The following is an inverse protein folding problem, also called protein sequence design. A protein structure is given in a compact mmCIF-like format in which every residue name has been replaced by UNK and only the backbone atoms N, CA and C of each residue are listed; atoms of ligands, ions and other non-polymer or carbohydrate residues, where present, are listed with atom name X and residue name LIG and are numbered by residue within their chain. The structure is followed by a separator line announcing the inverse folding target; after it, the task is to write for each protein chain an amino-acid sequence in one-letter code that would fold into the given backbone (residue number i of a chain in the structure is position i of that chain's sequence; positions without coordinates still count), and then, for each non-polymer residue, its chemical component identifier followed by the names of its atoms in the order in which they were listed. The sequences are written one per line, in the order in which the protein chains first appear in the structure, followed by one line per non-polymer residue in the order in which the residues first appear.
data_IF_636891154372
#
_entry.id   IF_636891154372
#
_cell.length_a   1.000
_cell.length_b   1.000
_cell.length_c   1.000
_cell.angle_alpha   90.00
_cell.angle_beta   90.00
_cell.angle_gamma   90.00
#
_symmetry.space_group_name_H-M   'P 1'
#
loop_
_entity.id
_entity.type
_entity.pdbx_description
1 polymer ?
#
# COMPACT_ATOMS: atom_id res chain seq x y z
N UNK A 1 -0.06 -17.26 -0.10
CA UNK A 1 0.62 -16.05 -0.84
C UNK A 1 -0.90 -15.44 -0.97
N UNK A 2 -0.74 -14.33 0.33
CA UNK A 2 -1.69 -13.04 0.31
C UNK A 2 -1.35 -11.45 -0.72
N UNK A 3 -1.99 -10.85 -1.05
CA UNK A 3 -1.84 -9.71 -1.52
C UNK A 3 -2.27 -8.84 -0.46
N UNK A 4 -1.51 -7.88 0.19
CA UNK A 4 -2.53 -6.63 0.49
C UNK A 4 -2.19 -5.42 0.30
N UNK A 5 -3.43 -4.82 -0.33
CA UNK A 5 -3.77 -3.79 -0.85
C UNK A 5 -4.06 -2.88 -0.09
N UNK A 6 -3.07 -1.71 0.16
CA UNK A 6 -3.47 -0.41 0.35
C UNK A 6 -3.77 1.04 -0.40
N UNK A 7 -4.93 1.46 -0.13
CA UNK A 7 -5.47 2.16 -1.60
C UNK A 7 -5.94 3.73 -1.22
N UNK A 8 -5.27 4.40 -1.23
CA UNK A 8 -6.22 6.27 -0.97
C UNK A 8 -6.77 6.78 -1.95
N UNK A 9 -7.97 6.81 -1.47
CA UNK A 9 -9.10 7.00 -2.52
C UNK A 9 -8.66 8.90 -2.77
N UNK A 10 -9.03 8.87 -4.52
CA UNK A 10 -8.50 10.67 -4.88
C UNK A 10 -9.53 11.62 -4.06
N UNK A 11 -9.13 12.61 -3.58
CA UNK A 11 -9.82 13.76 -3.54
C UNK A 11 -9.08 15.45 -3.86
N UNK A 12 -9.73 16.04 -4.49
CA UNK A 12 -9.30 17.11 -5.24
C UNK A 12 -8.63 17.65 -4.41
N UNK A 13 -7.38 18.43 -4.34
CA UNK A 13 -6.75 19.41 -3.82
C UNK A 13 -6.37 18.40 -2.14
N UNK A 14 -6.63 17.36 -1.72
CA UNK A 14 -5.92 16.68 -0.85
C UNK A 14 -4.54 16.11 -0.86
N UNK A 15 -3.93 16.28 0.37
CA UNK A 15 -2.31 16.56 0.28
C UNK A 15 -1.92 14.54 0.09
N UNK A 16 -1.03 14.45 -0.23
CA UNK A 16 0.11 13.21 -0.52
C UNK A 16 1.05 13.65 -1.29
N UNK A 17 2.48 13.29 -0.45
CA UNK A 17 3.42 13.41 -0.60
C UNK A 17 4.11 12.34 -0.79
N UNK A 18 4.17 11.69 -2.73
CA UNK A 18 4.54 10.87 -3.25
C UNK A 18 5.98 10.09 -2.77
N UNK A 19 6.87 11.33 -2.86
CA UNK A 19 8.03 10.96 -2.35
C UNK A 19 8.30 10.39 -0.80
N UNK A 20 7.82 11.02 -0.36
CA UNK A 20 8.21 10.36 1.12
C UNK A 20 7.14 9.16 1.24
N UNK A 21 6.15 8.74 0.73
CA UNK A 21 5.74 7.68 0.49
C UNK A 21 6.63 6.65 -0.16
N UNK A 22 6.95 7.05 -1.13
CA UNK A 22 7.94 5.92 -1.84
C UNK A 22 9.44 5.69 -1.40
N UNK A 23 10.12 6.77 -0.82
CA UNK A 23 11.35 6.91 -0.40
C UNK A 23 11.71 6.75 1.47
N UNK A 24 10.75 6.91 2.28
CA UNK A 24 10.67 6.79 3.64
C UNK A 24 9.45 5.85 4.07
N UNK A 25 7.91 5.89 3.69
CA UNK A 25 7.26 5.31 4.49
C UNK A 25 7.19 3.74 3.83
N UNK A 26 6.94 3.31 2.54
CA UNK A 26 7.18 1.74 2.09
C UNK A 26 8.75 1.39 2.49
N UNK A 27 9.92 1.79 2.71
CA UNK A 27 10.71 0.93 2.88
C UNK A 27 11.11 0.76 4.76
N UNK A 28 9.85 1.71 5.53
CA UNK A 28 10.37 1.32 6.96
C UNK A 28 9.35 0.67 7.09
N UNK A 29 7.86 0.14 6.40
CA UNK A 29 6.99 -0.74 6.43
C UNK A 29 7.67 -1.96 5.88
N UNK A 30 8.42 -2.26 5.00
CA UNK A 30 8.87 -3.33 4.42
C UNK A 30 9.96 -3.76 5.43
N UNK A 31 10.76 -2.83 6.24
CA UNK A 31 11.98 -3.39 6.72
C UNK A 31 10.99 -4.08 8.16
N UNK A 32 9.69 -3.40 8.33
CA UNK A 32 8.86 -3.71 9.76
C UNK A 32 8.41 -5.43 9.40
N UNK A 33 7.92 -5.18 8.20
CA UNK A 33 7.61 -6.58 7.89
C UNK A 33 8.18 -7.90 7.50
N UNK A 34 9.38 -7.67 7.41
CA UNK A 34 10.71 -8.40 7.26
C UNK A 34 10.38 -9.50 6.34
N UNK A 35 10.53 -10.88 6.87
CA UNK A 35 10.32 -11.63 5.56
C UNK A 35 8.97 -12.28 5.62
N UNK A 36 7.67 -11.74 6.22
CA UNK A 36 6.79 -12.19 6.26
C UNK A 36 6.09 -11.37 4.54
N UNK A 37 6.87 -10.50 4.80
CA UNK A 37 6.75 -9.43 3.13
C UNK A 37 7.79 -10.15 2.31
N UNK A 38 7.33 -10.75 1.00
CA UNK A 38 8.26 -11.03 -0.16
C UNK A 38 8.92 -9.63 -0.73
N UNK A 39 8.01 -9.13 -1.34
CA UNK A 39 7.98 -7.45 -2.09
C UNK A 39 6.97 -6.61 -1.94
N UNK A 40 7.07 -5.91 -2.83
CA UNK A 40 5.82 -4.38 -2.63
C UNK A 40 6.12 -3.95 -3.50
N UNK A 41 4.84 -3.46 -4.38
CA UNK A 41 4.56 -2.54 -5.22
C UNK A 41 4.54 -0.95 -4.81
N UNK A 42 4.14 -0.13 -5.62
CA UNK A 42 3.78 1.17 -5.58
C UNK A 42 3.15 2.11 -6.91
N UNK A 43 2.46 2.28 -6.24
CA UNK A 43 1.91 2.79 -7.74
C UNK A 43 0.99 4.22 -8.08
N UNK A 44 1.27 5.55 -8.43
CA UNK A 44 0.51 6.53 -8.51
C UNK A 44 -0.53 6.60 -9.42
N UNK A 45 -1.21 7.30 -9.17
CA UNK A 45 -2.74 7.16 -9.35
C UNK A 45 -2.65 8.22 -10.64
N UNK A 46 -3.10 7.96 -12.25
CA UNK A 46 -3.13 9.03 -13.35
C UNK A 46 -4.29 9.41 -14.07
N UNK A 47 -5.05 8.31 -14.29
CA UNK A 47 -6.76 8.58 -14.55
C UNK A 47 -7.77 7.71 -14.13
N UNK A 48 -8.68 7.89 -14.43
CA UNK A 48 -9.90 6.75 -14.07
C UNK A 48 -10.10 6.47 -15.65
N UNK A 49 -11.29 5.39 -15.45
CA UNK A 49 -11.89 4.95 -17.00
C UNK A 49 -12.15 5.61 -18.13
N UNK A 50 -12.89 6.30 -17.95
CA UNK A 50 -13.33 7.39 -18.41
C UNK A 50 -11.70 8.56 -19.10
N UNK A 51 -12.11 8.67 -20.21
CA UNK A 51 -11.35 9.72 -20.61
C UNK A 51 -11.09 11.62 -19.43
N UNK A 52 -10.28 11.93 -19.47
CA UNK A 52 -10.04 13.18 -18.77
C UNK A 52 -10.77 13.29 -16.98
N UNK A 53 -11.05 11.76 -16.83
CA UNK A 53 -11.56 11.59 -14.97
C UNK A 53 -10.05 11.45 -14.59
N UNK A 54 -10.70 12.03 -13.27
CA UNK A 54 -9.17 11.40 -12.66
C UNK A 54 -9.33 10.26 -11.60
N UNK A 55 -8.00 9.65 -11.27
CA UNK A 55 -7.98 8.08 -10.80
C UNK A 55 -8.99 7.89 -9.66
N UNK A 56 -9.37 6.95 -9.42
CA UNK A 56 -9.97 6.39 -8.24
C UNK A 56 -9.13 6.29 -6.57
N UNK A 57 -7.70 6.70 -7.10
CA UNK A 57 -6.96 6.54 -6.11
C UNK A 57 -5.85 7.18 -6.45
N UNK A 58 -5.13 7.96 -5.61
CA UNK A 58 -4.10 8.94 -5.84
C UNK A 58 -2.75 8.06 -5.43
N UNK A 59 -2.79 6.86 -4.56
CA UNK A 59 -1.60 6.16 -4.43
C UNK A 59 -2.39 4.61 -4.26
N UNK A 60 -1.61 3.59 -4.67
CA UNK A 60 -2.36 2.35 -4.05
C UNK A 60 -0.57 1.43 -3.49
N UNK A 61 -0.45 0.99 -2.77
CA UNK A 61 0.58 0.04 -2.53
C UNK A 61 0.10 -1.32 -2.85
N UNK A 62 1.03 -2.38 -2.79
CA UNK A 62 0.30 -3.97 -2.65
C UNK A 62 2.02 -4.74 -1.43
N UNK A 63 1.82 -5.64 -0.54
CA UNK A 63 2.37 -5.96 0.04
C UNK A 63 2.15 -7.65 0.10
N UNK A 64 3.39 -8.70 -1.21
CA UNK A 64 3.07 -9.94 -1.45
C UNK A 64 3.39 -10.66 -0.14
N UNK A 65 2.71 -11.36 0.33
CA UNK A 65 3.28 -12.29 1.58
C UNK A 65 2.94 -13.56 1.50
N UNK A 66 3.22 -14.63 2.31
CA UNK A 66 3.43 -15.74 2.03
C UNK A 66 2.16 -15.98 2.71
N UNK A 67 1.49 -15.74 4.23
CA UNK A 67 0.84 -15.91 4.78
C UNK A 67 -0.23 -15.07 5.45
N UNK A 68 -1.15 -14.74 5.91
CA UNK A 68 -1.85 -13.85 6.73
C UNK A 68 -1.48 -13.71 7.76
N UNK A 69 -1.37 -14.57 8.36
CA UNK A 69 -1.33 -15.08 10.03
C UNK A 69 0.74 -14.21 10.02
N UNK A 70 1.44 -14.41 9.13
CA UNK A 70 3.08 -14.04 9.23
C UNK A 70 2.78 -12.28 9.56
N UNK A 71 1.90 -12.03 8.15
CA UNK A 71 1.82 -10.04 8.00
C UNK A 71 1.11 -9.74 9.31
N UNK A 72 0.29 -10.53 9.72
CA UNK A 72 -0.86 -9.73 11.02
C UNK A 72 -0.05 -10.15 12.24
N UNK A 73 0.96 -11.37 12.30
CA UNK A 73 1.80 -11.05 13.55
C UNK A 73 2.86 -9.67 13.19
N UNK A 74 3.34 -9.41 12.34
CA UNK A 74 4.31 -8.30 11.95
C UNK A 74 3.79 -7.04 12.59
N UNK A 75 2.10 -6.80 12.08
CA UNK A 75 1.59 -5.42 12.02
C UNK A 75 1.08 -5.31 13.36
N UNK A 76 0.84 -6.41 14.42
CA UNK A 76 0.86 -6.09 15.90
C UNK A 76 1.81 -5.70 16.46
N UNK A 77 3.51 -5.96 16.37
CA UNK A 77 4.21 -5.45 16.79
C UNK A 77 4.28 -4.49 16.54
N UNK A 78 4.36 -3.51 14.91
CA UNK A 78 4.70 -2.32 14.43
C UNK A 78 3.52 -1.85 13.95
N UNK A 79 2.77 -2.15 14.08
CA UNK A 79 1.27 -1.14 13.62
C UNK A 79 1.12 -0.26 14.12
N UNK A 80 1.31 0.46 15.16
CA UNK A 80 1.64 1.28 15.76
C UNK A 80 2.43 2.57 15.10
N UNK A 81 3.87 2.07 14.92
CA UNK A 81 4.25 2.97 13.96
C UNK A 81 4.30 3.09 12.52
N UNK A 82 3.62 2.21 12.02
CA UNK A 82 3.40 2.32 10.53
C UNK A 82 2.07 3.47 10.32
N UNK A 83 1.08 2.93 11.17
CA UNK A 83 -0.31 3.60 11.18
C UNK A 83 0.33 5.40 11.66
N UNK A 84 1.36 5.72 12.38
CA UNK A 84 1.44 6.60 13.01
C UNK A 84 2.05 7.78 11.52
N UNK A 85 2.88 7.03 11.06
CA UNK A 85 3.64 7.76 9.76
C UNK A 85 2.68 8.39 8.90
N UNK A 86 1.73 8.04 8.64
CA UNK A 86 0.97 8.02 7.88
C UNK A 86 0.72 9.93 7.14
N UNK A 87 0.00 10.16 8.80
CA UNK A 87 0.24 11.72 9.02
C UNK A 87 1.42 12.48 7.98
N UNK A 88 2.40 11.95 8.04
CA UNK A 88 3.84 12.65 7.51
C UNK A 88 3.59 12.89 5.68
N UNK A 89 2.60 11.83 5.20
CA UNK A 89 2.81 12.12 3.46
C UNK A 89 0.97 12.26 2.93
N UNK A 90 0.17 11.99 4.06
CA UNK A 90 -1.48 11.96 3.76
C UNK A 90 -2.25 12.37 4.91
N UNK A 91 -3.42 13.04 4.71
CA UNK A 91 -4.51 13.05 5.35
C UNK A 91 -5.63 12.20 4.81
N UNK A 92 -5.05 11.14 3.81
CA UNK A 92 -6.50 10.66 3.63
C UNK A 92 -6.41 8.90 4.18
N UNK A 93 -7.43 8.60 4.50
CA UNK A 93 -7.40 7.40 5.55
C UNK A 93 -8.00 6.14 3.99
N UNK A 94 -7.00 5.51 4.20
CA UNK A 94 -6.68 4.44 3.20
C UNK A 94 -7.85 3.12 3.30
N UNK A 95 -8.08 3.10 2.40
CA UNK A 95 -8.99 1.69 2.35
C UNK A 95 -7.75 0.51 1.98
N UNK A 96 -8.11 -0.52 3.26
CA UNK A 96 -6.91 -2.14 3.42
C UNK A 96 -8.00 -3.00 2.71
N UNK A 97 -7.57 -3.81 2.01
CA UNK A 97 -8.22 -4.98 1.82
C UNK A 97 -6.49 -6.25 1.58
N UNK A 98 -7.43 -7.26 1.73
CA UNK A 98 -6.33 -8.37 1.66
C UNK A 98 -6.93 -9.31 0.80
N UNK A 99 -6.27 -9.93 0.25
CA UNK A 99 -6.84 -10.79 -1.10
C UNK A 99 -5.77 -12.46 -1.39
N UNK A 100 -6.19 -13.15 -1.72
CA UNK A 100 -5.97 -14.53 -2.32
C UNK A 100 -5.02 -13.90 -3.47
N UNK A 101 -3.78 -14.67 -3.65
CA UNK A 101 -3.09 -14.49 -4.82
C UNK A 101 -3.52 -15.46 -5.98
N UNK A 102 -4.68 -15.16 -6.55
CA UNK A 102 -4.93 -16.44 -8.14
C UNK A 102 -3.72 -16.23 -8.94
N UNK A 103 -3.35 -15.66 -9.13
CA UNK A 103 -2.59 -15.33 -10.82
C UNK A 103 -1.59 -14.12 -10.30
N UNK A 104 -0.19 -14.77 -9.95
CA UNK A 104 1.29 -13.34 -9.36
C UNK A 104 1.43 -12.92 -10.54
N UNK A 105 1.93 -13.66 -11.45
CA UNK A 105 2.04 -12.71 -12.80
C UNK A 105 2.57 -14.42 -13.98
N UNK A 106 1.59 -14.28 -14.70
CA UNK A 106 1.16 -14.83 -15.65
C UNK A 106 1.91 -15.27 -16.96
N UNK A 107 3.08 -14.75 -17.24
CA UNK A 107 4.89 -14.91 -17.81
C UNK A 107 5.51 -16.04 -16.75
N UNK A 108 5.18 -16.36 -16.08
CA UNK A 108 6.29 -16.65 -14.63
C UNK A 108 5.00 -18.05 -14.33
#
# INVERSE_FOLDING_TARGET
MIKVTVMYPYTEGARFDHAYYRDRHMPMVKARLGSACAYYTVEKGLAGGAPDTPPAFVAMCAFICDSAEGFQAAMREHGAEILGDIANYTDIAPVVQVSEVVVERSDR
#
